data_IF_821383392479
#
_entry.id   IF_821383392479
#
_cell.length_a   1.000
_cell.length_b   1.000
_cell.length_c   1.000
_cell.angle_alpha   90.00
_cell.angle_beta   90.00
_cell.angle_gamma   90.00
#
_symmetry.space_group_name_H-M   'P 1'
#
loop_
_entity.id
_entity.type
_entity.pdbx_description
1 polymer ?
#
# COMPACT_ATOMS: atom_id res chain seq x y z
N UNK A 1 -32.56 -13.08 -3.91
CA UNK A 1 -31.68 -11.86 -3.82
C UNK A 1 -30.44 -12.39 -4.99
N UNK A 2 -30.21 -11.73 -5.90
CA UNK A 2 -29.22 -11.91 -6.62
C UNK A 2 -27.90 -11.16 -5.94
N UNK A 3 -26.72 -11.97 -5.36
CA UNK A 3 -26.25 -11.52 -4.60
C UNK A 3 -25.12 -10.08 -4.85
N UNK A 4 -25.68 -8.91 -5.06
CA UNK A 4 -25.13 -7.69 -5.78
C UNK A 4 -23.11 -7.89 -5.74
N UNK A 5 -23.20 -7.68 -6.76
CA UNK A 5 -21.50 -7.87 -7.12
C UNK A 5 -20.22 -6.79 -6.20
N UNK A 6 -20.05 -6.76 -5.49
CA UNK A 6 -19.07 -5.62 -5.18
C UNK A 6 -18.00 -5.64 -5.52
N UNK A 7 -16.78 -4.72 -5.86
CA UNK A 7 -15.73 -4.36 -6.44
C UNK A 7 -15.57 -3.00 -6.66
N UNK A 8 -14.28 -3.39 -6.99
CA UNK A 8 -13.59 -1.66 -7.76
C UNK A 8 -14.16 -1.01 -8.89
N UNK A 9 -14.80 0.22 -8.43
CA UNK A 9 -15.36 1.27 -9.90
C UNK A 9 -14.38 1.98 -10.09
N UNK A 10 -13.42 2.29 -9.73
CA UNK A 10 -12.05 3.75 -10.15
C UNK A 10 -10.91 3.23 -9.55
N UNK A 11 -9.76 3.74 -9.88
CA UNK A 11 -7.68 3.63 -9.38
C UNK A 11 -7.69 5.24 -9.96
N UNK A 12 -6.43 5.28 -9.06
CA UNK A 12 -5.54 6.44 -9.23
C UNK A 12 -4.29 6.54 -8.38
N UNK A 13 -3.77 7.07 -8.95
CA UNK A 13 -2.13 6.83 -7.91
C UNK A 13 -1.37 8.07 -8.09
N UNK A 14 -0.68 8.22 -7.03
CA UNK A 14 0.58 9.82 -6.85
C UNK A 14 1.88 8.76 -6.18
N UNK A 15 2.59 9.32 -7.04
CA UNK A 15 3.68 8.94 -6.96
C UNK A 15 4.83 10.36 -7.15
N UNK A 16 5.12 11.22 -5.84
CA UNK A 16 6.31 12.28 -6.11
C UNK A 16 7.10 12.39 -7.12
N UNK A 17 7.04 13.64 -7.73
CA UNK A 17 7.98 14.05 -8.99
C UNK A 17 9.50 13.46 -8.82
N UNK A 18 10.18 13.99 -7.79
CA UNK A 18 11.26 13.97 -7.23
C UNK A 18 11.69 12.47 -7.18
N UNK A 19 12.96 12.39 -7.79
CA UNK A 19 13.68 10.71 -7.64
C UNK A 19 14.81 11.22 -7.10
N UNK A 20 15.20 10.35 -6.40
CA UNK A 20 16.42 10.58 -5.44
C UNK A 20 17.63 8.96 -6.00
N UNK A 21 18.93 9.12 -6.57
CA UNK A 21 19.29 7.90 -7.60
C UNK A 21 19.89 7.13 -6.13
N UNK A 22 19.47 5.88 -6.00
CA UNK A 22 20.12 4.73 -5.00
C UNK A 22 21.77 4.71 -5.36
N UNK A 23 22.19 5.11 -6.07
CA UNK A 23 23.63 5.07 -6.77
C UNK A 23 23.88 6.45 -5.90
N UNK A 24 23.59 7.56 -5.62
CA UNK A 24 23.67 9.32 -5.06
C UNK A 24 24.05 8.41 -3.48
N UNK A 25 22.75 8.08 -2.91
CA UNK A 25 22.73 7.48 -1.90
C UNK A 25 24.16 6.62 -1.38
N UNK A 26 24.33 5.38 -2.11
CA UNK A 26 25.45 4.48 -2.05
C UNK A 26 26.63 5.42 -1.83
N UNK A 27 27.16 6.06 -2.83
CA UNK A 27 28.18 6.48 -2.82
C UNK A 27 28.44 7.47 -1.62
N UNK A 28 27.01 8.52 -1.02
CA UNK A 28 27.37 9.47 -0.10
C UNK A 28 27.74 8.66 1.31
N UNK A 29 27.42 7.59 1.28
CA UNK A 29 27.58 6.37 2.49
C UNK A 29 28.89 4.91 2.40
N UNK A 30 29.35 5.26 0.91
CA UNK A 30 29.93 4.11 0.97
C UNK A 30 31.62 3.94 2.21
N UNK A 31 32.01 4.86 2.43
CA UNK A 31 33.15 5.73 3.37
C UNK A 31 32.77 5.09 4.73
N UNK A 32 31.41 4.20 5.22
CA UNK A 32 31.16 3.60 6.37
C UNK A 32 30.50 2.73 5.91
N UNK A 33 29.75 2.49 4.80
CA UNK A 33 29.00 1.60 4.68
C UNK A 33 29.14 1.11 3.05
N UNK A 34 30.45 0.59 2.93
CA UNK A 34 30.66 0.21 1.19
C UNK A 34 30.09 -1.18 0.50
N UNK A 35 29.25 -1.63 1.77
CA UNK A 35 28.46 -2.68 0.96
C UNK A 35 27.12 -1.67 0.14
N UNK A 36 27.06 -1.19 0.56
CA UNK A 36 25.68 -0.06 -0.30
C UNK A 36 26.24 0.13 -2.08
N UNK A 37 27.06 0.16 -1.94
CA UNK A 37 27.50 0.18 -3.40
C UNK A 37 27.15 -0.80 -4.84
N UNK A 38 26.89 -1.83 -3.67
CA UNK A 38 26.00 -3.16 -4.83
C UNK A 38 24.88 -3.02 -4.50
N UNK A 39 24.05 -2.12 -3.51
CA UNK A 39 22.74 -1.69 -4.02
C UNK A 39 22.31 -0.52 -4.24
N UNK A 40 23.62 0.19 -5.07
CA UNK A 40 23.06 1.50 -5.98
C UNK A 40 21.94 1.30 -6.90
N UNK A 41 20.87 -0.17 -7.32
CA UNK A 41 20.91 0.57 -8.99
C UNK A 41 19.30 0.72 -8.22
N UNK A 42 18.68 1.70 -9.12
CA UNK A 42 17.49 2.07 -9.30
C UNK A 42 17.43 3.45 -8.58
N UNK A 43 15.74 3.70 -8.46
CA UNK A 43 15.84 4.90 -7.78
C UNK A 43 14.80 4.80 -7.06
N UNK A 44 14.55 5.69 -6.23
CA UNK A 44 13.17 5.97 -5.32
C UNK A 44 12.47 7.10 -5.07
N UNK A 45 10.89 7.48 -5.09
CA UNK A 45 10.50 8.71 -4.88
C UNK A 45 10.61 9.58 -3.78
N UNK A 46 10.78 10.81 -3.78
CA UNK A 46 10.90 11.83 -3.02
C UNK A 46 9.70 12.50 -2.53
N UNK A 47 9.28 12.73 -1.53
CA UNK A 47 8.23 13.93 -1.32
C UNK A 47 9.17 14.65 -1.31
N UNK A 48 8.35 16.34 -1.91
CA UNK A 48 8.71 17.46 -1.43
C UNK A 48 8.78 18.23 -0.54
N UNK A 49 9.00 19.48 -0.27
CA UNK A 49 9.12 19.31 1.27
C UNK A 49 7.91 20.11 1.55
N UNK A 50 6.98 20.49 0.76
CA UNK A 50 5.13 20.33 0.95
C UNK A 50 4.93 19.55 0.97
N UNK A 51 4.85 18.21 0.84
CA UNK A 51 4.23 17.09 0.59
C UNK A 51 4.23 16.42 1.71
N UNK A 52 2.85 15.54 2.57
CA UNK A 52 2.81 14.53 3.28
C UNK A 52 1.99 13.58 2.86
N UNK A 53 1.70 12.84 3.81
CA UNK A 53 0.71 11.40 3.43
C UNK A 53 -0.63 12.10 3.21
N UNK A 54 -0.76 13.32 3.45
CA UNK A 54 -2.56 13.68 3.54
C UNK A 54 -2.47 14.17 1.85
N UNK A 55 -1.73 15.12 1.93
CA UNK A 55 -1.61 15.73 0.31
C UNK A 55 -1.18 14.52 -1.09
N UNK A 56 -0.32 13.87 -0.30
CA UNK A 56 -0.03 12.68 -1.86
C UNK A 56 -1.72 11.42 -1.78
N UNK A 57 -1.87 11.80 -0.50
CA UNK A 57 -3.65 10.68 -0.82
C UNK A 57 -4.81 11.75 -1.58
N UNK A 58 -4.69 13.23 -1.24
CA UNK A 58 -5.67 13.76 -1.93
C UNK A 58 -5.25 13.78 -3.31
N UNK A 59 -3.82 14.20 -4.00
CA UNK A 59 -3.27 13.82 -5.16
C UNK A 59 -3.54 13.00 -5.96
N UNK A 60 -4.02 11.67 -5.32
CA UNK A 60 -4.32 10.10 -5.97
C UNK A 60 -5.57 10.11 -6.10
N UNK A 61 -6.35 11.14 -4.52
CA UNK A 61 -7.84 10.58 -4.76
C UNK A 61 -8.23 11.19 -5.80
N UNK A 62 -7.20 12.85 -6.77
CA UNK A 62 -7.75 13.56 -7.47
C UNK A 62 -7.97 12.80 -9.08
N UNK A 63 -6.51 12.31 -9.12
CA UNK A 63 -6.29 11.28 -9.98
C UNK A 63 -7.28 10.37 -10.58
N UNK A 64 -7.86 9.78 -9.49
CA UNK A 64 -9.02 8.95 -9.61
C UNK A 64 -10.50 9.57 -9.98
N UNK A 65 -10.58 10.67 -8.92
CA UNK A 65 -11.98 11.48 -9.29
C UNK A 65 -11.93 12.54 -10.86
N UNK A 66 -11.16 12.61 -11.81
CA UNK A 66 -11.15 13.27 -12.65
C UNK A 66 -10.89 14.62 -12.26
N UNK A 67 -11.20 15.08 -13.60
CA UNK A 67 -11.94 16.69 -13.96
C UNK A 67 -13.05 17.00 -13.17
N UNK A 68 -14.08 15.60 -12.67
CA UNK A 68 -15.50 16.02 -12.35
C UNK A 68 -15.76 16.58 -11.53
N UNK A 69 -16.49 17.57 -11.21
CA UNK A 69 -16.81 18.45 -9.69
C UNK A 69 -17.71 17.78 -8.95
N UNK A 70 -18.70 16.77 -9.52
CA UNK A 70 -19.39 15.90 -9.25
C UNK A 70 -19.09 14.95 -7.59
N UNK A 71 -18.69 15.46 -6.70
CA UNK A 71 -18.27 14.32 -6.01
C UNK A 71 -19.53 14.02 -5.19
N UNK A 72 -20.77 14.54 -4.88
CA UNK A 72 -21.92 13.52 -3.93
C UNK A 72 -22.22 12.37 -4.00
N UNK A 73 -21.37 11.51 -5.35
CA UNK A 73 -21.74 9.54 -4.96
C UNK A 73 -20.80 9.20 -4.01
N UNK A 74 -19.80 9.94 -3.13
CA UNK A 74 -18.49 9.69 -2.04
C UNK A 74 -19.56 9.64 -0.72
N UNK A 75 -20.02 8.56 -0.31
CA UNK A 75 -20.48 8.00 1.03
C UNK A 75 -19.73 7.83 1.95
N UNK A 76 -18.50 7.41 1.94
CA UNK A 76 -17.53 6.91 2.90
C UNK A 76 -15.68 6.80 2.65
N UNK A 77 -15.08 7.25 3.50
CA UNK A 77 -13.32 7.78 2.90
C UNK A 77 -13.27 6.97 3.91
N UNK A 78 -12.10 5.95 3.95
CA UNK A 78 -11.13 5.21 4.29
C UNK A 78 -9.68 5.81 4.05
N UNK A 79 -9.17 6.73 5.12
CA UNK A 79 -7.01 6.54 4.53
C UNK A 79 -6.35 5.84 5.14
N UNK A 80 -5.90 4.28 4.84
CA UNK A 80 -4.73 4.20 5.72
C UNK A 80 -2.73 4.69 5.53
N UNK A 81 -2.70 4.83 6.67
CA UNK A 81 -1.15 5.53 6.56
C UNK A 81 -0.52 4.75 7.85
N UNK A 82 1.20 5.19 8.21
CA UNK A 82 1.45 5.24 9.33
C UNK A 82 2.39 6.02 9.38
N UNK A 83 2.29 7.02 8.84
CA UNK A 83 2.77 8.24 8.80
C UNK A 83 1.71 9.65 8.74
N UNK A 84 0.80 9.56 9.44
CA UNK A 84 -0.44 10.28 9.36
C UNK A 84 0.50 11.98 10.18
N UNK A 85 0.06 13.12 9.40
CA UNK A 85 0.72 14.43 9.98
C UNK A 85 0.23 14.71 11.33
N UNK A 86 -1.20 14.05 12.20
CA UNK A 86 -1.82 14.59 13.25
C UNK A 86 -2.05 12.83 14.08
N UNK A 87 -1.79 13.02 15.12
CA UNK A 87 -1.61 11.76 15.85
C UNK A 87 -3.11 11.95 16.74
N UNK A 88 -3.79 13.42 16.87
CA UNK A 88 -5.42 13.34 17.43
C UNK A 88 -5.86 14.63 16.33
N UNK A 89 -6.18 14.30 15.55
CA UNK A 89 -7.18 15.10 14.42
C UNK A 89 -7.71 14.14 13.00
N UNK A 90 -8.69 13.90 12.77
CA UNK A 90 -9.32 13.27 11.78
C UNK A 90 -8.55 13.47 10.39
N UNK A 91 -7.51 12.90 10.16
CA UNK A 91 -6.60 13.07 8.95
C UNK A 91 -7.59 12.95 7.78
N UNK A 92 -8.60 11.82 7.67
CA UNK A 92 -9.36 11.86 6.76
C UNK A 92 -10.06 12.77 6.52
N UNK A 93 -10.69 13.76 7.46
CA UNK A 93 -11.69 14.85 7.36
C UNK A 93 -10.70 15.91 6.70
N UNK A 94 -9.72 15.93 6.63
CA UNK A 94 -8.67 17.13 5.78
C UNK A 94 -8.95 16.63 4.77
N UNK A 95 -8.53 15.68 4.27
CA UNK A 95 -8.84 15.18 2.88
C UNK A 95 -10.02 15.49 2.03
N UNK A 96 -10.87 14.91 2.97
CA UNK A 96 -12.44 15.17 2.50
C UNK A 96 -12.72 16.85 2.69
N UNK A 97 -11.98 17.40 3.18
CA UNK A 97 -12.10 19.05 2.86
C UNK A 97 -11.34 19.31 1.70
N UNK A 98 -10.30 19.09 1.87
CA UNK A 98 -9.24 19.27 0.34
C UNK A 98 -10.20 18.91 -0.87
N UNK A 99 -11.22 17.69 -0.77
CA UNK A 99 -11.59 16.88 -1.98
C UNK A 99 -12.84 17.57 -2.05
N UNK A 100 -13.42 18.41 -1.71
CA UNK A 100 -14.51 18.97 -1.43
C UNK A 100 -15.70 18.26 -1.31
N UNK A 101 -15.30 16.95 -0.17
CA UNK A 101 -16.85 16.40 -0.02
C UNK A 101 -17.72 16.44 0.53
N UNK A 102 -18.81 16.10 0.42
CA UNK A 102 -20.50 16.48 1.22
C UNK A 102 -19.79 16.30 2.47
N UNK A 103 -20.51 17.00 3.64
CA UNK A 103 -20.23 16.66 5.23
C UNK A 103 -21.30 15.61 5.69
N UNK A 104 -21.67 14.81 5.12
CA UNK A 104 -22.56 13.35 5.24
C UNK A 104 -21.35 11.97 5.45
N UNK A 105 -20.13 12.03 4.41
CA UNK A 105 -19.20 11.26 4.29
C UNK A 105 -18.76 10.86 5.23
N UNK A 106 -18.47 9.62 5.67
CA UNK A 106 -18.15 9.00 6.92
C UNK A 106 -16.95 8.75 6.74
N UNK A 107 -15.80 9.64 7.36
CA UNK A 107 -14.61 9.62 7.32
C UNK A 107 -13.92 8.86 8.51
N UNK A 108 -12.85 7.78 7.91
CA UNK A 108 -12.16 7.42 8.88
C UNK A 108 -10.82 6.75 9.01
N UNK A 109 -9.93 7.12 9.78
CA UNK A 109 -8.17 7.10 9.89
C UNK A 109 -7.95 5.47 10.12
N UNK A 110 -7.08 4.84 9.21
CA UNK A 110 -6.50 3.31 9.63
C UNK A 110 -4.84 3.68 9.67
N UNK A 111 -4.54 3.29 10.96
CA UNK A 111 -2.77 3.46 11.18
C UNK A 111 -2.36 2.28 11.61
N UNK A 112 -1.44 2.77 12.60
CA UNK A 112 -0.73 1.20 13.36
C UNK A 112 0.10 0.36 12.43
N UNK A 113 -0.24 0.55 11.30
CA UNK A 113 0.53 -0.87 10.60
C UNK A 113 0.55 -0.95 9.05
N UNK A 114 1.75 -1.11 8.77
CA UNK A 114 1.65 -1.30 7.18
C UNK A 114 0.62 -1.99 6.14
N UNK A 115 -0.05 -2.91 7.09
CA UNK A 115 -1.33 -3.25 6.24
C UNK A 115 -2.68 -2.59 6.10
N UNK A 116 -2.45 -1.24 7.10
CA UNK A 116 -3.26 0.07 6.74
C UNK A 116 -4.08 0.30 5.12
N UNK A 117 -3.21 0.65 4.74
CA UNK A 117 -4.25 0.60 3.34
C UNK A 117 -4.48 -0.70 2.50
N UNK A 118 -4.27 -2.12 2.63
CA UNK A 118 -5.19 -3.13 2.78
C UNK A 118 -6.65 -3.28 3.81
N UNK A 119 -6.35 -3.12 5.05
CA UNK A 119 -6.94 -2.93 6.59
C UNK A 119 -8.19 -1.94 5.48
N UNK A 120 -7.86 -0.50 4.77
CA UNK A 120 -8.51 0.14 4.36
C UNK A 120 -10.22 -0.31 3.62
N UNK A 121 -9.42 -0.91 2.46
CA UNK A 121 -9.82 -1.55 1.12
C UNK A 121 -10.35 -2.62 2.02
N UNK A 122 -10.68 -3.85 2.48
CA UNK A 122 -11.53 -4.61 3.08
C UNK A 122 -12.40 -4.12 4.22
N UNK A 123 -12.49 -2.68 4.73
CA UNK A 123 -13.42 -2.11 6.02
C UNK A 123 -14.10 -1.47 4.76
N UNK A 124 -13.69 -1.11 3.61
CA UNK A 124 -15.07 -0.45 2.42
C UNK A 124 -15.21 -1.43 1.82
N UNK A 125 -14.87 -2.65 1.59
CA UNK A 125 -16.06 -3.66 0.85
C UNK A 125 -17.10 -4.21 1.64
N UNK A 126 -16.39 -4.30 2.88
CA UNK A 126 -17.77 -4.95 3.88
C UNK A 126 -18.47 -4.20 3.97
N UNK A 127 -18.34 -2.17 4.35
CA UNK A 127 -19.34 -1.50 4.23
C UNK A 127 -20.41 -1.38 3.11
N UNK A 128 -19.65 -1.30 2.19
CA UNK A 128 -20.79 -1.55 0.30
C UNK A 128 -20.81 -3.17 0.53
N UNK A 129 -20.85 -3.91 1.14
CA UNK A 129 -21.41 -5.38 0.73
C UNK A 129 -22.87 -5.62 1.71
N UNK A 130 -22.27 -4.73 3.35
CA UNK A 130 -23.42 -4.73 4.21
C UNK A 130 -24.36 -3.54 3.93
N UNK A 131 -24.23 -2.79 2.57
CA UNK A 131 -25.23 -1.50 2.08
C UNK A 131 -24.97 0.02 3.27
N UNK A 132 -24.02 -0.59 3.68
CA UNK A 132 -23.47 0.97 4.85
C UNK A 132 -23.39 2.39 3.82
N UNK A 133 -22.53 1.79 2.68
CA UNK A 133 -22.09 3.09 1.73
C UNK A 133 -22.48 2.53 0.10
N UNK A 134 -22.49 3.20 -0.56
CA UNK A 134 -22.79 2.91 -2.49
C UNK A 134 -22.08 3.01 -2.88
N UNK A 135 -20.70 3.61 -2.19
CA UNK A 135 -19.72 4.03 -2.87
C UNK A 135 -18.70 4.69 -1.64
N UNK A 136 -17.84 3.59 -1.80
CA UNK A 136 -16.69 3.89 -0.44
C UNK A 136 -15.14 4.47 -1.37
N UNK A 137 -14.53 5.39 -0.82
CA UNK A 137 -13.16 5.78 -1.35
C UNK A 137 -12.39 5.27 -0.45
N UNK A 138 -11.29 4.76 -1.05
CA UNK A 138 -10.12 3.92 -0.48
C UNK A 138 -8.85 4.42 -0.69
N UNK A 139 -8.13 5.09 0.48
CA UNK A 139 -6.60 6.21 -0.11
C UNK A 139 -5.62 4.84 1.00
N UNK A 140 -4.33 5.15 0.32
CA UNK A 140 -3.38 4.85 1.14
C UNK A 140 -2.27 5.94 0.81
N UNK A 141 -1.14 5.98 1.65
CA UNK A 141 -0.15 7.06 1.56
C UNK A 141 0.86 6.52 2.85
N UNK A 142 1.80 6.71 2.12
CA UNK A 142 3.25 7.26 3.34
C UNK A 142 4.16 7.74 2.76
N UNK A 143 4.79 8.66 3.91
CA UNK A 143 5.55 9.53 4.05
C UNK A 143 7.26 8.96 4.69
N UNK A 144 7.72 7.92 5.04
CA UNK A 144 8.14 7.46 5.97
C UNK A 144 10.02 8.28 5.81
N UNK A 145 9.88 8.76 7.24
CA UNK A 145 11.96 8.98 7.30
C UNK A 145 12.63 7.87 7.41
N UNK A 146 13.49 8.30 6.99
CA UNK A 146 14.85 7.72 6.92
C UNK A 146 15.99 8.16 7.84
N UNK A 147 16.50 7.05 8.22
CA UNK A 147 18.15 7.28 9.24
C UNK A 147 18.79 7.19 7.89
N UNK A 148 20.28 7.91 7.98
CA UNK A 148 21.45 8.06 7.18
C UNK A 148 22.08 6.74 7.58
N UNK A 149 22.58 5.84 6.58
CA UNK A 149 23.57 4.59 6.84
C UNK A 149 22.41 3.34 6.96
N UNK A 150 20.91 3.60 6.34
CA UNK A 150 20.47 2.56 6.47
C UNK A 150 19.84 1.53 5.44
N UNK A 151 19.29 0.70 5.29
CA UNK A 151 19.30 -0.60 4.37
C UNK A 151 17.39 0.89 3.92
N UNK A 152 17.16 1.42 4.90
CA UNK A 152 15.57 1.77 4.43
C UNK A 152 15.76 3.24 3.60
N UNK A 153 16.94 3.97 3.76
CA UNK A 153 17.02 5.18 3.24
C UNK A 153 17.52 4.61 1.73
N UNK A 154 17.86 3.41 0.95
CA UNK A 154 18.05 2.76 -0.02
C UNK A 154 16.29 2.66 -0.76
N UNK A 155 15.68 1.95 -0.11
CA UNK A 155 14.43 1.16 -0.01
C UNK A 155 13.33 2.24 0.36
N UNK A 156 13.27 2.74 1.45
CA UNK A 156 11.79 3.62 0.97
C UNK A 156 11.38 4.07 0.22
N UNK A 157 10.51 4.72 -0.38
CA UNK A 157 9.95 5.73 -0.96
C UNK A 157 8.76 6.21 -0.68
N UNK A 158 8.67 7.63 -1.36
CA UNK A 158 6.88 8.37 -1.36
C UNK A 158 5.83 7.49 -1.93
N UNK A 159 4.76 8.12 -1.73
CA UNK A 159 3.50 7.75 -2.26
C UNK A 159 2.16 6.97 -1.82
N UNK A 160 1.07 7.27 -3.10
CA UNK A 160 -0.32 7.30 -2.51
C UNK A 160 -1.06 6.26 -3.58
N UNK A 161 -1.91 5.48 -3.14
CA UNK A 161 -2.80 5.27 -4.37
C UNK A 161 -4.29 5.40 -3.87
N UNK A 162 -5.05 5.55 -4.68
CA UNK A 162 -6.53 5.46 -4.43
C UNK A 162 -7.97 4.90 -4.99
N UNK A 163 -8.52 3.96 -4.61
CA UNK A 163 -9.71 3.15 -5.31
C UNK A 163 -11.02 3.36 -4.76
N UNK A 164 -11.53 3.40 -5.78
CA UNK A 164 -13.22 3.30 -5.44
C UNK A 164 -13.88 2.17 -5.14
N UNK A 165 -14.14 1.70 -3.95
CA UNK A 165 -15.30 0.39 -3.96
C UNK A 165 -17.02 0.63 -3.95
N UNK A 166 -17.67 0.14 -4.63
CA UNK A 166 -18.82 0.21 -5.27
C UNK A 166 -19.95 -0.95 -5.62
N UNK A 167 -20.93 -0.84 -6.29
CA UNK A 167 -21.91 -1.99 -7.08
C UNK A 167 -21.66 -1.72 -8.74
N UNK A 168 -21.88 -0.30 -8.84
CA UNK A 168 -22.14 0.15 -10.23
C UNK A 168 -20.89 0.28 -10.85
N UNK A 169 -20.95 -0.17 -12.39
CA UNK A 169 -19.37 -0.05 -12.97
C UNK A 169 -18.62 -0.53 -12.38
N UNK A 170 -18.52 -1.85 -11.68
CA UNK A 170 -17.39 -2.47 -11.01
C UNK A 170 -16.23 -3.31 -12.38
N UNK A 171 -15.16 -2.89 -12.52
CA UNK A 171 -14.30 -2.77 -13.00
C UNK A 171 -13.54 -4.42 -12.97
N UNK A 172 -13.11 -4.49 -11.22
CA UNK A 172 -12.64 -5.91 -10.47
C UNK A 172 -13.46 -6.27 -9.45
N UNK A 173 -14.13 -7.42 -9.94
CA UNK A 173 -15.21 -7.84 -8.75
C UNK A 173 -14.66 -8.06 -7.46
N UNK A 174 -14.71 -8.11 -6.27
CA UNK A 174 -13.61 -8.67 -5.15
C UNK A 174 -14.87 -10.46 -5.13
N UNK A 175 -13.47 -11.60 -5.12
CA UNK A 175 -14.27 -12.83 -4.97
C UNK A 175 -13.70 -13.25 -3.41
N UNK A 176 -12.81 -12.58 -2.85
CA UNK A 176 -12.75 -12.75 -1.04
C UNK A 176 -11.47 -12.50 -0.46
N UNK A 177 -10.80 -12.70 0.40
CA UNK A 177 -9.82 -12.72 1.12
C UNK A 177 -9.68 -13.12 2.46
N UNK A 178 -8.74 -13.54 2.95
CA UNK A 178 -8.23 -13.69 4.06
C UNK A 178 -7.24 -12.58 5.17
N UNK A 179 -7.40 -12.72 6.09
CA UNK A 179 -6.35 -11.96 6.70
C UNK A 179 -5.59 -13.20 8.38
N UNK A 180 -4.13 -12.79 7.77
CA UNK A 180 -3.77 -13.72 9.84
C UNK A 180 -2.98 -12.74 10.33
N UNK A 181 -3.21 -12.60 11.69
CA UNK A 181 -2.58 -11.60 12.78
C UNK A 181 -1.84 -12.67 13.54
N UNK A 182 -0.62 -12.08 13.71
CA UNK A 182 0.44 -12.83 13.87
C UNK A 182 1.22 -11.83 14.93
N UNK A 183 1.62 -11.96 16.07
CA UNK A 183 2.48 -10.96 16.11
C UNK A 183 4.02 -11.14 15.92
N UNK A 184 4.58 -10.60 14.83
CA UNK A 184 5.38 -10.79 14.01
C UNK A 184 6.28 -9.73 13.82
N UNK A 185 7.34 -9.33 14.55
CA UNK A 185 8.05 -8.06 14.45
C UNK A 185 9.17 -8.16 13.12
N UNK A 186 9.00 -7.22 12.20
CA UNK A 186 9.51 -6.72 10.90
C UNK A 186 10.37 -6.06 10.89
N UNK A 187 9.51 -4.93 11.35
CA UNK A 187 9.96 -3.25 11.98
C UNK A 187 9.13 -2.95 13.09
N UNK A 188 9.38 -1.54 13.60
CA UNK A 188 8.37 -1.05 14.36
C UNK A 188 8.93 0.40 14.15
N UNK A 189 7.76 1.41 15.20
CA UNK A 189 8.25 3.07 15.47
C UNK A 189 7.84 3.17 16.44
N UNK A 190 8.49 3.52 17.24
CA UNK A 190 7.59 3.85 19.50
C UNK A 190 7.19 5.25 18.84
N UNK A 191 6.03 5.77 19.77
CA UNK A 191 5.63 7.04 19.80
C UNK A 191 6.02 8.03 19.71
N UNK A 192 7.25 8.12 20.17
CA UNK A 192 8.34 8.95 20.30
C UNK A 192 9.77 9.06 19.06
N UNK A 193 9.12 7.95 18.62
CA UNK A 193 10.56 7.96 17.52
C UNK A 193 10.29 8.42 16.43
N UNK A 194 10.95 8.73 15.81
CA UNK A 194 11.31 9.55 14.67
C UNK A 194 11.62 8.55 13.33
N UNK A 195 12.32 7.61 13.42
CA UNK A 195 12.70 6.54 12.02
C UNK A 195 11.97 5.12 12.72
N UNK A 196 11.95 4.09 11.56
CA UNK A 196 11.52 2.66 11.91
C UNK A 196 12.55 2.09 12.47
N UNK A 197 12.48 1.72 13.30
CA UNK A 197 13.58 0.54 13.76
C UNK A 197 13.55 -0.83 12.64
N UNK A 198 14.46 -1.39 12.00
CA UNK A 198 14.25 -2.39 11.50
C UNK A 198 14.95 -3.82 12.41
N UNK A 199 14.02 -4.94 12.28
CA UNK A 199 14.85 -6.06 12.99
C UNK A 199 15.37 -6.98 11.65
N UNK A 200 16.09 -7.94 12.06
CA UNK A 200 17.08 -8.70 11.08
C UNK A 200 16.97 -9.39 9.88
N UNK A 201 16.95 -8.75 8.67
CA UNK A 201 16.92 -9.00 7.28
C UNK A 201 16.34 -10.64 7.11
N UNK A 202 17.20 -11.70 7.70
CA UNK A 202 16.93 -12.95 7.34
C UNK A 202 15.95 -13.96 8.33
N UNK A 203 16.10 -12.96 9.31
CA UNK A 203 14.73 -13.42 10.38
C UNK A 203 13.23 -13.00 9.16
N UNK A 204 13.12 -11.15 8.98
CA UNK A 204 12.20 -11.13 8.10
C UNK A 204 11.57 -12.33 6.97
N UNK A 205 12.87 -12.50 6.37
CA UNK A 205 12.95 -13.58 4.85
C UNK A 205 11.96 -14.68 5.44
N UNK A 206 13.04 -15.26 6.44
CA UNK A 206 13.05 -16.88 6.33
C UNK A 206 11.88 -17.04 7.58
N UNK A 207 11.32 -16.14 8.41
CA UNK A 207 10.53 -16.57 9.60
C UNK A 207 9.11 -15.58 9.32
N UNK A 208 8.75 -14.52 8.92
CA UNK A 208 8.27 -13.70 8.12
C UNK A 208 7.43 -14.14 7.27
N UNK A 209 8.27 -13.18 5.98
CA UNK A 209 7.69 -13.95 4.55
C UNK A 209 7.73 -15.28 4.23
N UNK A 210 8.81 -15.87 4.06
CA UNK A 210 8.56 -17.34 3.74
C UNK A 210 7.58 -18.28 4.65
N UNK A 211 7.11 -17.85 5.77
CA UNK A 211 6.18 -19.07 6.49
C UNK A 211 4.64 -18.31 6.47
N UNK A 212 4.47 -17.12 6.48
CA UNK A 212 3.27 -15.86 6.63
C UNK A 212 2.68 -16.11 5.22
N UNK A 213 3.19 -15.66 4.57
CA UNK A 213 2.39 -15.11 2.93
C UNK A 213 2.02 -16.27 2.51
N UNK A 214 2.35 -17.22 1.98
CA UNK A 214 2.09 -18.66 1.90
C UNK A 214 0.67 -19.47 2.41
N UNK A 215 0.49 -19.14 3.81
CA UNK A 215 -0.75 -19.59 4.66
C UNK A 215 -1.52 -18.43 4.52
N UNK A 216 -1.41 -17.39 4.31
CA UNK A 216 -2.55 -16.58 3.76
C UNK A 216 -2.99 -16.08 2.35
N UNK A 217 -1.76 -16.32 1.37
CA UNK A 217 -2.21 -16.61 0.18
C UNK A 217 -3.30 -18.03 0.22
N UNK A 218 -3.07 -18.97 0.99
CA UNK A 218 -3.56 -20.33 0.86
C UNK A 218 -5.35 -19.94 1.26
N UNK A 219 -5.39 -19.71 2.23
CA UNK A 219 -6.21 -19.34 2.99
C UNK A 219 -7.49 -18.14 2.13
N UNK A 220 -6.75 -17.30 1.63
CA UNK A 220 -7.50 -16.29 0.59
C UNK A 220 -8.23 -17.49 -0.86
N UNK A 221 -7.56 -18.32 -1.20
CA UNK A 221 -7.78 -19.04 -2.02
C UNK A 221 -8.81 -19.72 -1.82
N UNK A 222 -8.70 -20.41 -0.94
CA UNK A 222 -10.15 -21.57 -0.11
C UNK A 222 -11.31 -20.77 -0.12
N UNK A 223 -10.86 -19.66 0.75
CA UNK A 223 -11.60 -18.43 0.58
C UNK A 223 -12.82 -17.82 -0.62
N UNK A 224 -12.35 -17.52 -1.39
CA UNK A 224 -12.42 -17.06 -2.26
C UNK A 224 -12.92 -18.49 -4.17
N UNK A 225 -12.88 -19.59 -3.57
CA UNK A 225 -13.01 -20.62 -4.38
C UNK A 225 -12.17 -20.37 -5.61
N UNK A 226 -10.93 -19.76 -5.68
CA UNK A 226 -10.33 -19.74 -7.04
C UNK A 226 -9.16 -20.60 -6.75
N UNK A 227 -9.35 -21.31 -7.91
CA UNK A 227 -8.06 -21.97 -7.80
C UNK A 227 -6.72 -21.60 -8.18
N UNK A 228 -5.49 -21.95 -7.50
CA UNK A 228 -4.40 -21.11 -7.49
C UNK A 228 -3.01 -21.05 -9.20
N UNK A 229 -3.94 -21.70 -10.00
CA UNK A 229 -3.31 -22.02 -11.68
C UNK A 229 -4.30 -20.99 -12.41
N UNK A 230 -5.63 -20.59 -11.74
CA UNK A 230 -6.34 -19.56 -12.91
C UNK A 230 -5.49 -18.07 -12.78
N UNK A 231 -4.69 -18.17 -11.60
CA UNK A 231 -4.33 -16.38 -10.43
C UNK A 231 -3.64 -15.75 -12.36
N UNK A 232 -3.61 -14.98 -12.69
CA UNK A 232 -2.79 -14.45 -13.50
C UNK A 232 -1.81 -13.26 -13.05
N UNK A 233 -2.04 -12.46 -12.23
CA UNK A 233 -1.38 -11.69 -11.64
C UNK A 233 -1.11 -11.66 -9.70
N UNK A 234 0.10 -11.84 -9.58
CA UNK A 234 0.92 -11.93 -7.89
C UNK A 234 1.43 -10.75 -7.67
N UNK A 235 0.65 -10.28 -6.98
CA UNK A 235 1.33 -8.46 -6.38
C UNK A 235 1.72 -8.87 -4.98
N UNK A 236 2.98 -8.79 -4.67
CA UNK A 236 3.32 -8.65 -3.46
C UNK A 236 4.34 -7.94 -3.38
N UNK A 237 4.07 -6.40 -2.06
CA UNK A 237 5.18 -5.39 -1.64
C UNK A 237 6.13 -6.53 -0.98
N UNK A 238 7.80 -6.29 -1.78
CA UNK A 238 8.75 -7.13 -1.41
C UNK A 238 10.06 -6.53 -1.27
N UNK A 239 10.98 -6.20 -1.05
CA UNK A 239 12.38 -5.36 -0.51
C UNK A 239 13.75 -6.67 -1.24
N UNK A 240 12.87 -7.96 -1.14
CA UNK A 240 13.76 -8.68 -1.22
C UNK A 240 14.44 -9.03 -2.35
N UNK A 241 13.45 -8.50 -3.70
CA UNK A 241 13.69 -8.71 -5.44
C UNK A 241 12.75 -9.59 -5.45
N UNK A 242 12.80 -9.72 -7.29
CA UNK A 242 11.66 -10.54 -7.92
C UNK A 242 11.97 -11.95 -7.97
N UNK A 243 12.92 -12.52 -8.22
CA UNK A 243 13.19 -13.31 -7.32
C UNK A 243 13.22 -14.50 -6.24
N UNK A 244 12.63 -13.58 -5.07
CA UNK A 244 12.20 -13.91 -4.05
C UNK A 244 11.11 -14.11 -3.94
N UNK A 245 9.83 -13.18 -4.87
CA UNK A 245 8.47 -13.02 -5.13
C UNK A 245 8.06 -14.09 -5.54
N UNK A 246 9.05 -14.30 -6.62
CA UNK A 246 8.21 -15.93 -7.42
C UNK A 246 8.92 -16.90 -6.82
N UNK A 247 9.67 -17.11 -5.94
CA UNK A 247 9.28 -18.28 -4.90
C UNK A 247 8.54 -18.41 -4.00
N UNK A 248 7.88 -17.30 -3.41
CA UNK A 248 6.90 -17.30 -2.67
C UNK A 248 5.63 -17.30 -3.36
N UNK A 249 5.53 -16.84 -4.70
CA UNK A 249 4.27 -17.35 -5.90
C UNK A 249 4.51 -19.23 -6.09
N UNK A 250 5.62 -19.45 -5.98
CA UNK A 250 5.90 -20.92 -6.10
C UNK A 250 5.45 -22.17 -4.94
N UNK A 251 5.77 -21.38 -3.33
CA UNK A 251 5.59 -22.22 -2.77
C UNK A 251 3.59 -22.14 -2.36
N UNK A 252 3.38 -21.21 -2.67
CA UNK A 252 1.75 -20.45 -2.46
C UNK A 252 1.18 -21.30 -3.67
N UNK A 253 1.48 -22.38 -4.44
CA UNK A 253 0.88 -23.12 -5.92
C UNK A 253 0.57 -22.26 -6.76
N UNK A 254 1.32 -20.73 -6.62
CA UNK A 254 1.07 -19.79 -7.74
C UNK A 254 1.97 -19.78 -9.04
N UNK A 255 1.43 -19.65 -10.55
CA UNK A 255 3.14 -19.64 -11.24
C UNK A 255 3.65 -18.73 -11.03
N UNK A 256 5.08 -18.70 -10.65
CA UNK A 256 6.26 -17.65 -10.50
C UNK A 256 6.00 -16.76 -11.54
N UNK A 257 5.47 -16.75 -13.10
CA UNK A 257 5.37 -15.89 -14.01
C UNK A 257 4.40 -15.19 -14.15
N UNK A 258 3.62 -15.14 -13.22
CA UNK A 258 2.10 -14.33 -12.63
C UNK A 258 2.95 -13.59 -12.27
N UNK A 259 4.01 -13.15 -11.33
CA UNK A 259 4.66 -12.62 -10.12
C UNK A 259 4.86 -11.32 -11.04
N UNK A 260 4.35 -9.96 -10.36
CA UNK A 260 4.31 -8.74 -10.69
C UNK A 260 5.81 -7.71 -10.12
N UNK A 261 5.78 -6.68 -11.30
CA UNK A 261 7.06 -5.98 -10.78
C UNK A 261 7.12 -5.19 -9.62
N UNK A 262 7.54 -5.36 -8.39
CA UNK A 262 7.74 -4.74 -7.37
C UNK A 262 7.67 -3.39 -7.30
N UNK A 263 7.97 -2.47 -8.39
CA UNK A 263 8.51 -0.96 -8.28
C UNK A 263 9.34 -0.46 -7.56
N UNK A 264 9.68 -1.25 -6.95
CA UNK A 264 10.94 -0.70 -6.14
C UNK A 264 12.14 -0.10 -6.10
N UNK A 265 12.64 -0.82 -7.32
CA UNK A 265 13.22 -0.24 -8.27
C UNK A 265 13.57 1.12 -9.09
N UNK A 266 11.72 1.63 -9.02
CA UNK A 266 11.26 2.80 -9.95
C UNK A 266 11.00 4.13 -8.62
N UNK A 267 10.42 3.39 -7.59
CA UNK A 267 10.03 4.41 -6.86
C UNK A 267 10.00 4.08 -5.07
N UNK A 268 10.73 3.10 -5.05
CA UNK A 268 10.83 2.31 -3.26
C UNK A 268 9.54 1.79 -3.17
N UNK A 269 9.91 1.14 -1.62
CA UNK A 269 9.05 1.29 -1.15
C UNK A 269 8.30 1.63 -0.26
N UNK A 270 6.63 1.87 -0.54
CA UNK A 270 5.66 2.95 -0.51
C UNK A 270 4.84 3.05 0.42
N UNK A 271 5.50 1.86 1.98
CA UNK A 271 4.62 1.62 2.98
C UNK A 271 3.69 1.26 3.03
N UNK A 272 2.21 1.77 3.77
CA UNK A 272 1.15 1.20 3.45
C UNK A 272 0.06 1.47 2.17
N UNK A 273 0.99 2.23 1.34
CA UNK A 273 0.09 2.44 -0.12
C UNK A 273 0.70 1.30 -1.02
N UNK A 274 1.92 0.93 -0.77
CA UNK A 274 2.58 0.04 -1.81
C UNK A 274 1.78 -1.27 -2.26
N UNK A 275 1.13 -2.02 -1.90
CA UNK A 275 0.28 -2.78 -2.57
C UNK A 275 -0.48 -2.38 -3.23
N UNK A 276 -1.42 -1.52 -2.71
CA UNK A 276 -2.35 -0.52 -3.86
C UNK A 276 -2.02 0.21 -5.11
N UNK A 277 -0.55 0.66 -4.57
CA UNK A 277 0.39 1.38 -6.03
C UNK A 277 0.66 0.23 -6.62
N UNK A 278 1.16 -0.77 -6.07
CA UNK A 278 1.51 -1.94 -6.84
C UNK A 278 -0.17 -2.50 -8.18
N UNK A 279 -0.95 -2.76 -7.00
CA UNK A 279 -2.56 -2.77 -8.22
C UNK A 279 -3.11 -1.98 -9.16
N UNK A 280 -3.05 -0.90 -8.61
CA UNK A 280 -3.19 0.67 -9.77
C UNK A 280 -2.57 0.48 -10.87
N UNK A 281 -1.32 0.10 -11.08
CA UNK A 281 -0.17 0.53 -11.96
C UNK A 281 -0.42 -0.74 -12.51
#
# INVERSE_FOLDING_TARGET
MAQQTVGLTAYGGYIPRLRLQRKSIAQANAWVAPNFLGKGKGERSMANWDEDSVTMAVEAARDLLGPDDDRSHVDALYFGSTTMPFKDRLNSGIISAALTLESHVRAVDIASTQRAGTSALMQALSAVKAGEAKNALVLASDHRKTKAVTAQELDFGDGAAAVSVGTDNVIANYLGGASLTVDFVDHFRGDTEEFDYNWEERWIRDEGFSKIVPKAVKAALEKSGVSAGDIKHFILPCTFGMKFVQQLAKRSGIDPETARDTLAANCGETGAAHSLVMLVH
#
